data_IF_262052555315
#
_entry.id   IF_262052555315
#
_cell.length_a   1.000
_cell.length_b   1.000
_cell.length_c   1.000
_cell.angle_alpha   90.00
_cell.angle_beta   90.00
_cell.angle_gamma   90.00
#
_symmetry.space_group_name_H-M   'P 1'
#
loop_
_entity.id
_entity.type
_entity.pdbx_description
1 polymer ?
#
# COMPACT_ATOMS: atom_id res chain seq x y z
N UNK A 1 -18.88 9.70 35.33
CA UNK A 1 -18.36 8.82 36.07
C UNK A 1 -18.85 6.76 35.77
N UNK A 2 -20.50 6.47 35.05
CA UNK A 2 -20.52 5.36 33.93
C UNK A 2 -19.70 5.76 33.03
N UNK A 3 -20.09 6.59 32.12
CA UNK A 3 -18.96 6.67 30.63
C UNK A 3 -17.81 6.91 30.60
N UNK A 4 -17.49 7.03 31.58
CA UNK A 4 -15.92 7.27 31.62
C UNK A 4 -15.15 5.70 31.66
N UNK A 5 -16.22 4.53 32.34
CA UNK A 5 -15.77 3.30 32.35
C UNK A 5 -15.67 2.40 31.29
N UNK A 6 -17.05 3.09 30.03
CA UNK A 6 -17.92 2.58 29.11
C UNK A 6 -16.92 2.57 27.75
N UNK A 7 -16.10 3.97 27.57
CA UNK A 7 -14.67 4.91 27.37
C UNK A 7 -13.38 3.73 27.42
N UNK A 8 -13.29 3.52 28.68
CA UNK A 8 -12.40 2.75 28.89
C UNK A 8 -11.67 1.66 28.80
N UNK A 9 -13.41 0.95 28.46
CA UNK A 9 -13.67 -0.57 27.96
C UNK A 9 -13.65 -0.61 26.59
N UNK A 10 -13.81 0.27 25.56
CA UNK A 10 -14.05 0.24 24.54
C UNK A 10 -12.50 0.84 23.99
N UNK A 11 -11.78 1.59 24.38
CA UNK A 11 -9.93 1.84 24.30
C UNK A 11 -9.53 0.36 24.46
N UNK A 12 -10.15 -0.48 25.87
CA UNK A 12 -9.35 -1.36 25.69
C UNK A 12 -9.10 -2.41 24.57
N UNK A 13 -10.72 -2.90 24.17
CA UNK A 13 -11.22 -3.70 23.08
C UNK A 13 -9.91 -3.11 21.70
N UNK A 14 -10.71 -1.87 21.50
CA UNK A 14 -9.12 -0.76 19.98
C UNK A 14 -8.16 -1.13 20.18
N UNK A 15 -7.09 -1.07 21.04
CA UNK A 15 -6.37 -1.67 21.76
C UNK A 15 -5.38 -2.98 21.68
N UNK A 16 -6.70 -3.88 22.38
CA UNK A 16 -6.93 -5.74 21.89
C UNK A 16 -7.09 -6.04 20.67
N UNK A 17 -8.02 -5.28 19.55
CA UNK A 17 -7.73 -5.75 18.20
C UNK A 17 -6.78 -4.85 17.32
N UNK A 18 -6.35 -3.92 17.64
CA UNK A 18 -5.24 -3.62 16.84
C UNK A 18 -3.78 -4.15 16.92
N UNK A 19 -3.80 -4.73 18.61
CA UNK A 19 -2.92 -5.67 18.48
C UNK A 19 -2.44 -6.97 17.79
N UNK A 20 -3.66 -7.50 17.59
CA UNK A 20 -4.35 -8.72 17.01
C UNK A 20 -3.80 -8.79 15.86
N UNK A 21 -4.41 -7.79 15.25
CA UNK A 21 -3.95 -7.16 13.75
C UNK A 21 -2.00 -7.39 13.32
N UNK A 22 -2.14 -6.68 14.01
CA UNK A 22 -0.45 -6.77 13.96
C UNK A 22 0.48 -7.82 14.14
N UNK A 23 0.19 -8.57 14.98
CA UNK A 23 0.29 -9.60 15.57
C UNK A 23 0.48 -10.63 14.13
N UNK A 24 -1.29 -10.76 13.98
CA UNK A 24 -0.85 -11.77 12.50
C UNK A 24 -0.41 -11.71 11.22
N UNK A 25 -0.22 -10.23 10.81
CA UNK A 25 0.91 -9.46 10.00
C UNK A 25 2.03 -9.71 10.44
N UNK A 26 2.22 -9.99 10.88
CA UNK A 26 4.23 -10.38 11.47
C UNK A 26 4.61 -11.26 10.94
N UNK A 27 5.71 -11.00 9.68
CA UNK A 27 6.80 -12.36 9.28
C UNK A 27 7.10 -13.25 10.13
N UNK A 28 7.51 -14.23 9.54
CA UNK A 28 7.30 -15.54 10.52
C UNK A 28 9.02 -15.15 11.12
N UNK A 29 10.01 -14.63 10.85
CA UNK A 29 11.28 -13.85 10.91
C UNK A 29 11.22 -12.83 11.97
N UNK A 30 10.07 -12.25 12.38
CA UNK A 30 10.01 -10.96 13.49
C UNK A 30 9.52 -9.49 13.11
N UNK A 31 9.54 -9.38 11.38
CA UNK A 31 9.97 -8.15 11.09
C UNK A 31 8.55 -7.85 10.82
N UNK A 32 7.99 -6.72 10.43
CA UNK A 32 6.47 -6.23 9.60
C UNK A 32 7.22 -5.31 8.51
N UNK A 33 6.62 -6.15 6.80
CA UNK A 33 6.85 -5.33 6.14
C UNK A 33 5.33 -5.37 5.55
N UNK A 34 5.17 -3.62 4.74
CA UNK A 34 3.93 -3.24 4.36
C UNK A 34 4.46 -2.77 3.28
N UNK A 35 3.77 -2.66 2.07
CA UNK A 35 3.29 -1.78 1.26
C UNK A 35 3.83 -0.26 1.31
N UNK A 36 4.95 0.18 0.68
CA UNK A 36 5.68 1.29 0.63
C UNK A 36 4.97 2.52 -0.37
N UNK A 37 3.77 3.07 -0.34
CA UNK A 37 3.06 3.40 -1.74
C UNK A 37 3.68 4.82 -1.84
N UNK A 38 3.80 5.56 -2.92
CA UNK A 38 4.18 6.93 -3.35
C UNK A 38 3.39 7.55 -4.14
N UNK A 39 3.93 7.57 -5.64
CA UNK A 39 3.28 7.86 -6.69
C UNK A 39 3.83 6.83 -8.19
N UNK A 40 3.34 7.77 -8.72
CA UNK A 40 3.52 6.65 -10.39
C UNK A 40 4.86 6.06 -11.09
N UNK A 41 5.90 7.61 -10.45
CA UNK A 41 7.09 7.15 -11.36
C UNK A 41 7.76 6.68 -11.04
N UNK A 42 7.95 5.90 -10.42
CA UNK A 42 8.74 4.58 -10.06
C UNK A 42 8.30 3.48 -11.37
N UNK A 43 6.99 3.41 -11.40
CA UNK A 43 6.71 2.34 -11.79
C UNK A 43 6.52 2.58 -13.54
N UNK A 44 6.21 3.85 -13.49
CA UNK A 44 6.64 4.28 -15.37
C UNK A 44 8.22 4.26 -15.54
N UNK A 45 9.12 4.71 -14.63
CA UNK A 45 10.39 4.84 -15.51
C UNK A 45 10.70 3.03 -15.32
N UNK A 46 10.17 2.08 -14.38
CA UNK A 46 11.07 1.09 -14.60
C UNK A 46 10.47 0.35 -16.31
N UNK A 47 9.04 0.82 -16.73
CA UNK A 47 8.86 0.77 -18.23
C UNK A 47 9.74 1.11 -18.97
N UNK A 48 10.18 2.51 -19.38
CA UNK A 48 10.84 3.02 -19.87
C UNK A 48 12.69 2.33 -19.73
N UNK A 49 12.69 2.05 -18.91
CA UNK A 49 14.07 1.66 -18.22
C UNK A 49 14.00 -0.20 -18.61
N UNK A 50 13.11 -0.84 -18.99
CA UNK A 50 13.31 -2.21 -19.71
C UNK A 50 13.06 -2.07 -20.93
N UNK A 51 12.39 -0.95 -21.62
CA UNK A 51 12.06 -0.83 -22.58
C UNK A 51 13.60 -0.57 -23.75
N UNK A 52 14.44 0.62 -22.78
CA UNK A 52 15.76 0.90 -23.41
C UNK A 52 16.67 -0.37 -23.31
N UNK A 53 16.88 -1.06 -22.22
CA UNK A 53 17.81 -1.92 -21.80
C UNK A 53 17.12 -3.50 -22.80
N UNK A 54 16.15 -3.59 -23.24
CA UNK A 54 15.84 -4.67 -24.12
C UNK A 54 15.42 -5.90 -23.42
N UNK A 55 15.18 -5.63 -21.78
CA UNK A 55 14.36 -6.78 -21.15
C UNK A 55 13.08 -6.48 -21.11
N UNK A 56 12.40 -6.32 -21.36
CA UNK A 56 10.95 -6.27 -21.38
C UNK A 56 10.43 -7.51 -21.35
N UNK A 57 9.68 -7.21 -20.40
CA UNK A 57 8.84 -9.14 -19.88
C UNK A 57 7.31 -8.36 -19.84
N UNK A 58 6.25 -8.93 -21.23
CA UNK A 58 5.24 -8.53 -21.85
C UNK A 58 3.98 -8.56 -20.09
N UNK A 59 4.08 -9.77 -19.90
CA UNK A 59 3.19 -10.22 -18.22
C UNK A 59 3.65 -8.52 -17.32
N UNK A 60 4.94 -8.39 -16.80
CA UNK A 60 5.00 -7.54 -15.80
C UNK A 60 4.47 -6.32 -16.76
N UNK A 61 4.91 -5.96 -18.01
CA UNK A 61 4.92 -4.80 -18.59
C UNK A 61 3.34 -4.28 -18.46
N UNK A 62 2.47 -5.40 -18.70
CA UNK A 62 0.56 -5.19 -18.71
C UNK A 62 0.49 -4.94 -17.07
N UNK A 63 0.66 -5.72 -16.50
CA UNK A 63 0.66 -5.30 -15.09
C UNK A 63 0.89 -3.90 -14.38
N UNK A 64 1.85 -3.48 -14.32
CA UNK A 64 2.18 -2.05 -14.40
C UNK A 64 1.41 -1.09 -15.29
N UNK A 65 1.25 -1.23 -16.56
CA UNK A 65 0.21 -0.40 -17.06
C UNK A 65 -1.08 -0.29 -17.33
N UNK A 66 -1.55 -1.56 -16.28
CA UNK A 66 -2.95 -1.67 -15.45
C UNK A 66 -3.22 -0.57 -14.00
N UNK A 67 -1.88 -1.13 -13.56
CA UNK A 67 -1.62 -0.11 -12.39
C UNK A 67 -1.58 1.59 -12.78
N UNK A 68 -0.71 1.77 -13.63
CA UNK A 68 -0.42 3.35 -13.72
C UNK A 68 -2.32 3.82 -14.68
N UNK A 69 -2.83 2.89 -14.83
CA UNK A 69 -4.30 2.92 -15.21
C UNK A 69 -5.75 3.36 -13.84
N UNK A 70 -4.85 2.39 -12.95
CA UNK A 70 -5.86 2.35 -11.94
C UNK A 70 -5.84 4.09 -10.76
N UNK A 71 -4.34 4.25 -11.18
CA UNK A 71 -3.96 5.41 -10.18
C UNK A 71 -4.01 6.63 -10.57
N UNK A 72 -5.22 7.16 -12.47
CA UNK A 72 -5.06 7.97 -12.80
C UNK A 72 -6.71 8.54 -12.68
N UNK A 73 -6.46 10.07 -12.03
CA UNK A 73 -7.40 10.69 -11.46
C UNK A 73 -8.66 11.12 -12.51
N UNK A 74 -9.72 11.26 -12.12
CA UNK A 74 -11.23 11.43 -13.39
C UNK A 74 -10.53 12.12 -13.70
N UNK A 75 -9.92 13.52 -13.72
CA UNK A 75 -9.49 14.27 -14.85
C UNK A 75 -7.85 14.13 -15.70
N UNK A 76 -7.98 12.94 -15.66
CA UNK A 76 -6.91 12.53 -16.57
C UNK A 76 -5.50 12.50 -16.00
N UNK A 77 -5.07 13.48 -14.92
CA UNK A 77 -3.64 13.81 -14.15
C UNK A 77 -3.68 12.21 -13.18
N UNK A 78 -2.22 12.58 -12.78
CA UNK A 78 -2.00 11.89 -11.51
C UNK A 78 -1.30 12.75 -10.81
N UNK A 79 -1.35 12.03 -9.41
CA UNK A 79 -0.90 12.97 -8.15
C UNK A 79 0.50 12.41 -7.46
N UNK A 80 0.86 13.02 -6.69
CA UNK A 80 1.94 12.95 -6.01
C UNK A 80 2.10 12.34 -4.89
N UNK A 81 0.66 11.83 -4.45
CA UNK A 81 -0.01 11.95 -3.26
C UNK A 81 -1.41 11.28 -2.92
N UNK A 82 -1.67 10.65 -2.22
CA UNK A 82 -3.20 9.59 -2.03
C UNK A 82 -3.77 10.16 -0.91
#
# INVERSE_FOLDING_TARGET
MAGDRDLAAAVDEAVGRSQEYFLRSQHPDGYWWGELESNVCMAAEYLLLTHFLGVAEEGRWRKIANYLRSQQRPDGAWSIYH
#
